data_IF_456583249874
#
_entry.id   IF_456583249874
#
_cell.length_a   1.000
_cell.length_b   1.000
_cell.length_c   1.000
_cell.angle_alpha   90.00
_cell.angle_beta   90.00
_cell.angle_gamma   90.00
#
_symmetry.space_group_name_H-M   'P 1'
#
loop_
_entity.id
_entity.type
_entity.pdbx_description
1 polymer ?
#
# COMPACT_ATOMS: atom_id res chain seq x y z
N UNK A 1 -3.91 20.99 -5.50
CA UNK A 1 -3.97 20.70 -4.16
C UNK A 1 -4.43 18.70 -4.58
N UNK A 2 -5.64 18.48 -4.30
CA UNK A 2 -5.75 17.61 -4.75
C UNK A 2 -4.42 16.38 -5.23
N UNK A 3 -3.99 16.61 -6.34
CA UNK A 3 -3.20 15.69 -6.98
C UNK A 3 -2.12 15.54 -6.51
N UNK A 4 -1.47 16.84 -5.83
CA UNK A 4 -0.33 16.88 -5.29
C UNK A 4 -0.55 15.77 -4.13
N UNK A 5 -1.55 16.08 -3.07
CA UNK A 5 -1.78 14.75 -2.08
C UNK A 5 -1.91 13.47 -2.77
N UNK A 6 -2.24 13.10 -3.93
CA UNK A 6 -1.69 11.82 -4.21
C UNK A 6 -1.17 11.00 -4.88
N UNK A 7 -0.14 12.02 -5.35
CA UNK A 7 1.31 11.57 -5.79
C UNK A 7 2.21 11.54 -4.37
N UNK A 8 2.06 12.77 -3.06
CA UNK A 8 2.67 12.46 -1.94
C UNK A 8 2.05 10.81 -1.67
N UNK A 9 1.26 10.66 -1.28
CA UNK A 9 0.57 9.30 -0.66
C UNK A 9 1.16 8.14 -1.49
N UNK A 10 0.90 8.21 -3.16
CA UNK A 10 2.02 7.51 -3.60
C UNK A 10 3.22 7.09 -3.73
N UNK A 11 3.56 8.45 -3.69
CA UNK A 11 5.23 8.47 -3.06
C UNK A 11 5.44 7.48 -2.06
N UNK A 12 4.61 7.32 -1.05
CA UNK A 12 5.08 7.01 0.34
C UNK A 12 4.90 5.24 0.35
N UNK A 13 3.53 5.13 -0.37
CA UNK A 13 3.07 3.61 -0.52
C UNK A 13 3.90 3.15 -1.64
N UNK A 14 4.84 3.06 -2.41
CA UNK A 14 5.50 3.07 -3.55
C UNK A 14 7.07 2.91 -2.61
N UNK A 15 7.36 3.47 -1.63
CA UNK A 15 8.74 3.89 -1.04
C UNK A 15 9.18 2.06 -0.79
N UNK A 16 10.41 1.81 -0.98
CA UNK A 16 11.13 0.74 -0.35
C UNK A 16 10.73 -0.77 -1.60
N UNK A 17 10.69 0.04 -2.81
CA UNK A 17 10.27 -0.41 -4.46
C UNK A 17 9.26 -1.22 -4.66
N UNK A 18 7.83 -0.74 -3.72
CA UNK A 18 6.64 -1.95 -4.09
C UNK A 18 5.76 -1.30 -5.22
N UNK A 19 5.60 -1.96 -6.01
CA UNK A 19 4.95 -1.45 -7.11
C UNK A 19 3.09 -1.11 -6.09
N UNK A 20 2.50 -0.01 -6.47
CA UNK A 20 1.33 0.59 -6.37
C UNK A 20 0.45 -0.26 -5.62
N UNK A 21 -0.03 -1.47 -6.39
CA UNK A 21 -0.82 -2.65 -6.04
C UNK A 21 -0.34 -3.05 -4.56
N UNK A 22 1.13 -3.32 -4.79
CA UNK A 22 1.33 -3.80 -2.93
C UNK A 22 1.44 -2.83 -2.17
N UNK A 23 2.03 -1.30 -2.16
CA UNK A 23 1.53 -0.01 -1.54
C UNK A 23 0.37 -0.17 -0.70
N UNK A 24 -0.53 -0.35 -1.65
CA UNK A 24 -2.44 -0.36 -1.40
C UNK A 24 -2.32 -1.33 -0.38
N UNK A 25 -1.98 -3.04 -0.66
CA UNK A 25 -2.10 -3.57 0.14
C UNK A 25 -1.22 -3.71 1.48
N UNK A 26 0.13 -3.16 1.55
CA UNK A 26 0.50 -2.59 2.68
C UNK A 26 0.15 -1.76 3.65
N UNK A 27 -0.76 -0.79 3.12
CA UNK A 27 -1.41 -0.71 3.95
C UNK A 27 -2.95 -1.23 4.60
N UNK A 28 -3.49 -1.85 3.79
CA UNK A 28 -4.38 -2.63 4.50
C UNK A 28 -3.52 -3.29 5.52
N UNK A 29 -2.76 -4.06 5.20
CA UNK A 29 -2.28 -4.99 6.09
C UNK A 29 -1.68 -3.93 7.61
N UNK A 30 -1.28 -3.16 7.29
CA UNK A 30 -1.09 -1.80 8.66
C UNK A 30 -1.78 -1.82 9.45
N UNK A 31 -3.26 -1.18 9.00
CA UNK A 31 -4.17 -1.01 9.81
C UNK A 31 -4.92 -1.70 11.05
N UNK A 32 -4.90 -3.00 10.91
CA UNK A 32 -5.00 -3.87 12.06
C UNK A 32 -4.49 -5.24 11.47
N UNK A 33 -3.60 -6.34 12.74
CA UNK A 33 -3.30 -7.15 12.93
C UNK A 33 -4.42 -8.44 12.62
N UNK A 34 -5.89 -8.40 12.54
CA UNK A 34 -6.72 -9.32 11.85
C UNK A 34 -7.35 -8.78 10.77
N UNK A 35 -6.44 -7.87 10.00
CA UNK A 35 -6.88 -7.47 8.33
C UNK A 35 -6.11 -8.50 6.99
N UNK A 36 -7.13 -9.10 6.04
CA UNK A 36 -6.60 -9.66 5.61
C UNK A 36 -7.66 -9.32 4.50
N UNK A 37 -6.84 -9.14 3.21
CA UNK A 37 -7.06 -7.82 2.48
C UNK A 37 -7.18 -9.07 1.17
N UNK A 38 -8.09 -9.41 0.09
CA UNK A 38 -8.55 -10.00 -0.44
C UNK A 38 -8.55 -9.57 -1.84
N UNK A 39 -7.58 -9.10 -2.59
CA UNK A 39 -7.92 -8.73 -4.04
C UNK A 39 -8.06 -9.06 -4.96
N UNK A 40 -8.79 -8.49 -5.94
CA UNK A 40 -8.95 -9.32 -7.47
C UNK A 40 -8.14 -9.44 -8.18
N UNK A 41 -8.00 -10.82 -8.58
CA UNK A 41 -7.01 -11.08 -9.93
C UNK A 41 -8.06 -11.37 -11.05
N UNK A 42 -7.78 -10.74 -12.35
CA UNK A 42 -7.75 -11.53 -13.48
C UNK A 42 -6.93 -12.61 -14.23
N UNK A 43 -5.47 -12.21 -13.98
CA UNK A 43 -4.45 -12.55 -14.47
C UNK A 43 -3.50 -13.28 -13.36
N UNK A 44 -2.50 -14.18 -14.03
CA UNK A 44 -1.39 -14.92 -12.91
C UNK A 44 -0.39 -13.75 -12.85
N UNK A 45 -0.43 -12.56 -13.84
CA UNK A 45 0.78 -11.66 -13.02
C UNK A 45 0.56 -10.80 -12.38
N UNK A 46 -1.30 -10.81 -12.18
CA UNK A 46 -1.66 -9.42 -10.78
C UNK A 46 -1.57 -10.54 -9.75
N UNK A 47 -1.79 -11.89 -10.13
CA UNK A 47 -1.73 -12.54 -8.76
C UNK A 47 -0.24 -12.68 -8.02
N UNK A 48 0.81 -12.78 -8.79
CA UNK A 48 2.24 -12.78 -8.73
C UNK A 48 2.19 -11.53 -7.80
N UNK A 49 2.09 -10.23 -8.51
CA UNK A 49 2.30 -8.93 -8.08
C UNK A 49 1.73 -8.94 -6.81
N UNK A 50 0.44 -8.96 -6.70
CA UNK A 50 -0.12 -8.88 -5.30
C UNK A 50 0.34 -9.95 -3.78
N UNK A 51 0.69 -11.24 -4.49
CA UNK A 51 1.19 -11.91 -3.69
C UNK A 51 2.83 -10.98 -3.01
N UNK A 52 3.55 -10.96 -3.90
CA UNK A 52 4.99 -10.02 -3.65
C UNK A 52 4.73 -8.99 -2.54
N UNK A 53 3.48 -8.70 -2.76
CA UNK A 53 3.31 -7.54 -1.30
C UNK A 53 3.99 -8.24 0.16
N UNK A 54 3.72 -9.48 0.41
CA UNK A 54 4.16 -10.05 1.84
C UNK A 54 5.62 -9.81 1.94
N UNK A 55 6.36 -10.50 0.93
CA UNK A 55 8.12 -9.77 1.10
C UNK A 55 8.26 -8.45 1.80
N UNK A 56 7.26 -7.15 1.52
CA UNK A 56 7.46 -6.34 2.17
C UNK A 56 6.42 -6.07 3.61
N UNK A 57 5.71 -6.73 3.60
CA UNK A 57 4.98 -6.57 4.77
C UNK A 57 4.20 -4.91 5.01
N UNK A 58 3.53 -4.74 5.90
CA UNK A 58 2.84 -3.61 6.37
C UNK A 58 3.64 -2.57 6.32
N UNK A 59 2.78 -1.07 6.16
CA UNK A 59 3.63 0.04 6.07
C UNK A 59 3.86 0.09 7.42
N UNK A 60 5.20 0.44 7.58
CA UNK A 60 5.62 1.13 9.26
C UNK A 60 4.73 2.22 9.48
N UNK A 61 4.62 2.26 10.99
CA UNK A 61 3.66 3.60 11.70
C UNK A 61 4.13 4.92 11.38
N UNK A 62 5.60 5.22 11.14
CA UNK A 62 5.43 6.87 10.50
C UNK A 62 5.21 6.63 9.17
N UNK A 63 5.03 5.72 8.26
CA UNK A 63 4.28 6.23 7.18
C UNK A 63 3.16 6.25 7.13
N UNK A 64 2.25 5.19 8.22
CA UNK A 64 0.94 5.51 8.28
C UNK A 64 0.70 6.99 8.38
N UNK A 65 1.02 7.27 9.59
CA UNK A 65 0.83 8.95 10.19
C UNK A 65 1.69 10.16 9.26
N UNK A 66 2.72 9.69 7.97
CA UNK A 66 2.66 10.96 6.76
C UNK A 66 0.89 11.10 5.80
N UNK A 67 0.87 9.61 5.70
CA UNK A 67 -0.47 9.47 5.06
C UNK A 67 -1.70 9.66 5.66
N UNK A 68 -2.20 9.68 6.73
CA UNK A 68 -3.26 10.66 7.85
C UNK A 68 -2.86 12.26 7.93
N UNK A 69 -2.22 12.63 7.91
CA UNK A 69 -1.43 13.87 7.62
C UNK A 69 -2.00 14.63 5.72
N UNK A 70 -2.09 13.64 5.12
CA UNK A 70 -2.62 14.21 3.45
C UNK A 70 -3.61 13.66 3.30
N UNK A 71 -4.20 12.93 4.10
CA UNK A 71 -5.64 12.51 3.80
C UNK A 71 -6.94 13.48 4.58
N UNK A 72 -6.55 13.87 5.87
CA UNK A 72 -7.63 15.22 6.74
C UNK A 72 -7.24 16.10 5.74
#
# INVERSE_FOLDING_TARGET
ELMARLAAIRDIITSGGRTLAQGALAWLLARSEQTVPIPGIRTVAQARENAGAMAHGPLTPVQMAEIEGLVR
#
